data_IF_115753533341
#
_entry.id   IF_115753533341
#
_cell.length_a   1.000
_cell.length_b   1.000
_cell.length_c   1.000
_cell.angle_alpha   90.00
_cell.angle_beta   90.00
_cell.angle_gamma   90.00
#
_symmetry.space_group_name_H-M   'P 1'
#
loop_
_entity.id
_entity.type
_entity.pdbx_description
1 polymer ?
#
# COMPACT_ATOMS: atom_id res chain seq x y z
N UNK A 1 14.92 18.54 12.94
CA UNK A 1 16.18 17.52 12.37
C UNK A 1 16.57 18.77 11.52
N UNK A 2 18.41 18.33 11.34
CA UNK A 2 19.73 19.21 11.27
C UNK A 2 19.38 19.48 9.46
N UNK A 3 19.60 19.95 8.78
CA UNK A 3 19.99 19.96 7.48
C UNK A 3 20.52 18.92 6.78
N UNK A 4 21.64 18.14 7.62
CA UNK A 4 22.73 17.40 7.64
C UNK A 4 22.28 16.23 7.96
N UNK A 5 20.96 15.95 9.31
CA UNK A 5 19.92 14.67 9.25
C UNK A 5 19.39 14.23 7.76
N UNK A 6 18.93 15.42 7.59
CA UNK A 6 17.58 15.70 6.73
C UNK A 6 18.68 14.60 5.23
N UNK A 7 19.55 15.13 4.61
CA UNK A 7 20.48 14.64 3.63
C UNK A 7 21.00 13.47 4.15
N UNK A 8 20.92 12.65 4.91
CA UNK A 8 21.68 11.66 5.43
C UNK A 8 20.30 10.36 5.45
N UNK A 9 18.95 11.17 5.84
CA UNK A 9 17.65 9.75 5.61
C UNK A 9 17.58 9.72 4.29
N UNK A 10 17.75 10.98 3.64
CA UNK A 10 16.99 10.65 2.02
C UNK A 10 17.85 10.22 1.35
N UNK A 11 19.45 10.31 1.83
CA UNK A 11 20.48 9.16 1.05
C UNK A 11 19.86 7.66 1.43
N UNK A 12 19.80 6.79 2.61
CA UNK A 12 19.30 5.84 3.11
C UNK A 12 18.67 5.43 2.19
N UNK A 13 17.18 6.49 2.29
CA UNK A 13 15.94 6.15 1.70
C UNK A 13 15.96 5.94 0.22
N UNK A 14 16.78 6.28 -0.41
CA UNK A 14 17.44 6.37 -1.86
C UNK A 14 17.79 4.76 -1.87
N UNK A 15 18.44 4.30 -1.53
CA UNK A 15 19.49 2.99 -1.46
C UNK A 15 18.30 2.25 -0.86
N UNK A 16 17.73 2.40 0.04
CA UNK A 16 16.55 1.43 -0.01
C UNK A 16 15.79 1.87 -0.77
N UNK A 17 15.07 2.25 -1.92
CA UNK A 17 14.36 1.89 -2.58
C UNK A 17 15.17 1.47 -4.08
N UNK A 18 16.03 1.37 -4.43
CA UNK A 18 16.73 0.84 -4.85
C UNK A 18 16.93 -1.25 -4.80
N UNK A 19 17.08 -0.93 -3.12
CA UNK A 19 16.85 -3.03 -2.94
C UNK A 19 15.88 -3.44 -3.23
N UNK A 20 14.63 -2.19 -2.61
CA UNK A 20 13.75 -3.20 -2.45
C UNK A 20 12.71 -3.43 -4.18
N UNK A 21 13.29 -2.19 -5.41
CA UNK A 21 12.49 -2.41 -6.08
C UNK A 21 13.43 -3.62 -6.73
N UNK A 22 14.38 -4.40 -6.58
CA UNK A 22 15.06 -6.00 -6.99
C UNK A 22 13.52 -6.87 -6.96
N UNK A 23 13.25 -7.29 -8.40
CA UNK A 23 11.70 -7.70 -8.21
C UNK A 23 12.41 -9.20 -8.07
N UNK A 24 11.19 -9.58 -7.31
CA UNK A 24 11.59 -11.47 -6.67
C UNK A 24 11.19 -12.01 -7.99
N UNK A 25 10.58 -12.07 -9.46
CA UNK A 25 10.18 -12.58 -10.31
C UNK A 25 11.33 -13.24 -10.40
N UNK A 26 12.84 -12.84 -10.93
CA UNK A 26 13.76 -13.84 -11.04
C UNK A 26 14.08 -14.63 -10.07
N UNK A 27 13.54 -14.87 -8.84
CA UNK A 27 13.75 -15.63 -8.23
C UNK A 27 12.68 -16.36 -7.59
N UNK A 28 11.47 -16.72 -8.84
CA UNK A 28 9.87 -17.52 -8.99
C UNK A 28 9.84 -16.60 -7.61
N UNK A 29 9.25 -15.62 -7.21
CA UNK A 29 8.38 -14.98 -6.75
C UNK A 29 7.25 -14.77 -7.47
N UNK A 30 5.90 -15.11 -6.89
CA UNK A 30 4.73 -14.30 -7.76
C UNK A 30 4.90 -13.01 -7.68
N UNK A 31 4.50 -11.51 -8.80
CA UNK A 31 4.67 -10.59 -8.60
C UNK A 31 3.25 -10.62 -8.73
N UNK A 32 3.37 -9.41 -7.56
CA UNK A 32 2.04 -8.40 -7.27
C UNK A 32 2.34 -7.10 -7.66
N UNK A 33 1.20 -5.99 -7.68
CA UNK A 33 1.10 -4.91 -8.16
C UNK A 33 -0.21 -4.59 -6.81
N UNK A 34 0.04 -2.86 -6.15
CA UNK A 34 -0.58 -2.51 -5.30
C UNK A 34 -1.01 -1.20 -5.81
N UNK A 35 -1.88 -0.38 -5.91
CA UNK A 35 -2.69 0.23 -5.98
C UNK A 35 -3.69 0.92 -4.63
N UNK A 36 -3.35 2.34 -4.34
CA UNK A 36 -4.61 3.28 -3.27
C UNK A 36 -5.18 3.27 -4.57
N UNK A 37 -6.67 3.15 -3.75
CA UNK A 37 -8.19 3.73 -4.94
C UNK A 37 -8.50 4.85 -3.66
N UNK A 38 -8.79 6.25 -4.10
CA UNK A 38 -9.68 6.67 -4.03
C UNK A 38 -11.19 6.37 -4.49
N UNK A 39 -12.10 6.27 -4.24
CA UNK A 39 -13.32 6.21 -4.83
C UNK A 39 -14.59 7.30 -4.42
N UNK A 40 -14.90 8.42 -5.02
CA UNK A 40 -15.73 9.53 -4.78
C UNK A 40 -16.71 8.86 -5.44
N UNK A 41 -18.31 8.73 -4.86
CA UNK A 41 -19.37 8.65 -4.85
C UNK A 41 -20.19 9.81 -5.67
N UNK A 42 -21.39 9.97 -6.71
CA UNK A 42 -22.29 11.24 -6.99
C UNK A 42 -23.11 11.94 -5.75
N UNK A 43 -23.50 10.76 -4.81
CA UNK A 43 -24.34 10.73 -4.02
C UNK A 43 -24.43 11.58 -2.66
N UNK A 44 -24.92 11.58 -1.71
CA UNK A 44 -24.87 12.43 -0.23
C UNK A 44 -24.02 11.27 0.39
N UNK A 45 -24.39 9.73 -0.25
CA UNK A 45 -23.85 8.67 0.88
C UNK A 45 -22.46 8.09 0.76
N UNK A 46 -21.96 7.15 0.70
CA UNK A 46 -21.12 6.16 0.50
C UNK A 46 -22.03 5.29 -0.59
N UNK A 47 -21.50 5.00 -1.54
CA UNK A 47 -22.16 3.82 -2.37
C UNK A 47 -24.09 4.42 -2.87
N UNK A 48 -23.77 5.53 -2.54
CA UNK A 48 -24.92 6.48 -3.65
C UNK A 48 -24.48 6.79 -4.66
N UNK A 49 -25.16 6.95 -6.14
CA UNK A 49 -24.89 7.34 -7.65
C UNK A 49 -24.03 6.27 -8.36
N UNK A 50 -22.98 7.31 -9.22
CA UNK A 50 -22.36 6.85 -10.00
C UNK A 50 -20.77 7.09 -9.10
N UNK A 51 -19.99 5.68 -9.16
CA UNK A 51 -18.50 5.74 -8.53
C UNK A 51 -17.32 6.49 -9.79
N UNK A 52 -16.26 7.20 -9.34
CA UNK A 52 -15.80 7.37 -9.65
C UNK A 52 -14.00 7.30 -9.25
N UNK A 53 -12.72 6.40 -9.60
CA UNK A 53 -11.89 6.13 -9.13
C UNK A 53 -10.59 7.12 -9.78
N UNK A 54 -10.00 7.16 -8.21
CA UNK A 54 -8.72 7.80 -8.94
C UNK A 54 -7.61 6.91 -8.01
N UNK A 55 -6.78 6.04 -9.21
CA UNK A 55 -5.57 4.93 -9.03
C UNK A 55 -4.57 5.63 -8.49
N UNK A 56 -3.95 5.23 -8.02
CA UNK A 56 -2.23 5.41 -7.51
C UNK A 56 -1.71 3.99 -7.09
N UNK A 57 -0.44 4.14 -8.15
CA UNK A 57 0.45 2.70 -7.65
C UNK A 57 0.74 2.92 -7.09
N UNK A 58 1.32 2.09 -6.13
CA UNK A 58 2.31 1.97 -5.51
C UNK A 58 3.67 1.36 -5.71
N UNK A 59 4.40 2.16 -6.02
CA UNK A 59 5.92 1.75 -6.34
C UNK A 59 7.04 2.19 -6.06
N UNK A 60 8.23 1.26 -6.21
CA UNK A 60 9.63 1.15 -5.74
C UNK A 60 10.46 1.80 -6.70
N UNK A 61 11.88 2.11 -6.62
CA UNK A 61 12.45 2.69 -7.72
C UNK A 61 12.42 1.83 -9.21
N UNK A 62 12.29 2.72 -10.18
CA UNK A 62 11.91 1.92 -11.42
C UNK A 62 10.86 1.47 -11.66
N UNK A 63 9.80 2.29 -11.23
CA UNK A 63 8.03 1.55 -11.04
C UNK A 63 8.27 -0.12 -10.59
N UNK A 64 8.82 -0.81 -10.07
CA UNK A 64 9.03 -1.72 -9.95
C UNK A 64 8.06 -1.93 -8.51
N UNK A 65 6.91 -3.11 -8.13
CA UNK A 65 5.86 -3.42 -7.56
C UNK A 65 6.49 -2.93 -5.75
N UNK A 66 5.59 -3.06 -4.68
CA UNK A 66 6.20 -3.34 -3.44
C UNK A 66 5.85 -5.12 -3.46
N UNK A 67 6.55 -5.68 -2.07
CA UNK A 67 6.32 -7.00 -2.15
C UNK A 67 5.34 -7.23 -1.55
N UNK A 68 4.48 -8.06 -1.41
CA UNK A 68 2.78 -8.80 -0.92
C UNK A 68 3.33 -9.83 -0.49
N UNK A 69 2.84 -10.22 0.74
CA UNK A 69 3.10 -11.15 1.71
C UNK A 69 1.36 -11.81 2.26
N UNK A 70 1.18 -12.88 2.21
CA UNK A 70 -0.09 -13.35 2.84
C UNK A 70 0.33 -13.79 3.87
N UNK A 71 -0.68 -13.55 4.88
CA UNK A 71 -0.19 -13.65 6.48
C UNK A 71 -0.53 -15.65 6.83
N UNK A 72 0.13 -16.02 7.10
CA UNK A 72 -0.23 -17.10 7.77
C UNK A 72 -0.96 -17.41 8.73
N UNK A 73 -2.05 -19.02 8.80
CA UNK A 73 -2.90 -18.50 10.13
C UNK A 73 -2.82 -18.03 11.41
N UNK A 74 -1.41 -18.91 11.91
CA UNK A 74 -0.75 -18.22 12.89
C UNK A 74 -0.70 -16.74 12.98
N UNK A 75 0.04 -16.12 12.15
CA UNK A 75 -0.01 -14.83 12.40
C UNK A 75 -1.16 -13.68 12.09
N UNK A 76 -2.02 -14.70 11.48
CA UNK A 76 -3.79 -13.61 11.54
C UNK A 76 -4.32 -14.29 13.00
N UNK A 77 -4.19 -15.50 13.57
CA UNK A 77 -4.87 -15.64 14.76
C UNK A 77 -4.18 -14.56 15.45
N UNK A 78 -2.73 -14.36 16.24
CA UNK A 78 -2.06 -13.61 16.78
C UNK A 78 -2.78 -12.08 16.71
N UNK A 79 -3.13 -11.70 15.60
CA UNK A 79 -3.38 -10.29 15.20
C UNK A 79 -4.79 -9.97 14.88
N UNK A 80 -5.77 -11.31 15.34
CA UNK A 80 -7.41 -11.66 15.07
C UNK A 80 -7.35 -10.78 14.07
N UNK A 81 -6.80 -11.10 13.00
CA UNK A 81 -6.85 -10.65 11.51
C UNK A 81 -7.70 -11.91 10.85
N UNK A 82 -8.90 -11.49 9.43
CA UNK A 82 -9.22 -12.39 8.90
C UNK A 82 -8.80 -13.15 7.48
N UNK A 83 -9.05 -14.15 7.15
CA UNK A 83 -8.78 -14.92 6.00
C UNK A 83 -8.28 -13.77 4.86
N UNK A 84 -7.30 -14.22 4.42
CA UNK A 84 -6.52 -13.68 3.29
C UNK A 84 -6.10 -12.24 3.58
N UNK A 85 -5.70 -11.46 4.53
CA UNK A 85 -5.30 -10.69 5.03
C UNK A 85 -3.95 -10.53 4.63
N UNK A 86 -3.04 -9.78 3.98
CA UNK A 86 -1.99 -9.47 3.45
C UNK A 86 -0.99 -7.96 4.35
N UNK A 87 0.06 -8.50 3.99
CA UNK A 87 1.18 -7.18 4.35
C UNK A 87 1.71 -6.88 2.68
N UNK A 88 1.59 -5.49 3.15
CA UNK A 88 2.42 -4.60 1.39
C UNK A 88 3.95 -3.68 2.45
N UNK A 89 4.66 -4.40 2.18
CA UNK A 89 6.00 -3.81 2.13
C UNK A 89 7.35 -4.66 2.39
N UNK A 90 8.30 -4.37 2.83
CA UNK A 90 8.73 -2.87 2.81
C UNK A 90 8.49 -1.40 1.70
N UNK A 91 8.03 -0.19 1.64
CA UNK A 91 7.82 0.77 0.81
C UNK A 91 8.54 1.92 1.56
N UNK A 92 9.03 2.60 0.58
CA UNK A 92 10.23 3.65 0.52
C UNK A 92 9.16 4.82 0.82
N UNK A 93 9.58 5.39 2.07
CA UNK A 93 8.75 6.76 1.98
C UNK A 93 9.60 8.25 1.16
N UNK A 94 9.08 8.99 1.01
CA UNK A 94 9.12 9.90 0.42
C UNK A 94 10.54 10.48 0.62
N UNK A 95 11.54 10.67 -0.60
CA UNK A 95 12.76 10.96 -0.58
C UNK A 95 13.01 12.48 -1.68
N UNK A 96 14.65 12.82 -1.74
CA UNK A 96 14.55 13.28 -3.02
C UNK A 96 14.77 12.42 -4.03
N UNK A 97 14.00 12.24 -5.14
CA UNK A 97 14.33 11.42 -6.11
C UNK A 97 13.09 10.12 -6.29
N UNK A 98 11.97 10.48 -5.13
CA UNK A 98 11.23 9.33 -5.43
C UNK A 98 10.51 8.92 -3.96
N UNK A 99 10.02 7.65 -4.01
CA UNK A 99 9.26 7.36 -2.96
C UNK A 99 7.70 7.68 -3.10
N UNK A 100 7.23 7.25 -1.82
CA UNK A 100 5.63 7.52 -1.68
C UNK A 100 5.57 8.50 -0.49
N UNK A 101 4.82 9.20 -0.35
CA UNK A 101 4.13 10.06 0.72
C UNK A 101 3.49 9.16 2.09
N UNK A 102 3.80 9.58 3.04
CA UNK A 102 2.49 8.62 3.60
C UNK A 102 1.01 9.12 3.48
N UNK A 103 0.73 10.48 3.62
CA UNK A 103 -0.64 10.97 2.59
C UNK A 103 -0.89 10.31 2.09
N UNK A 104 -0.17 10.12 0.85
CA UNK A 104 -0.83 9.28 -0.77
C UNK A 104 -1.03 7.89 -0.36
N UNK A 105 -0.30 7.50 0.64
CA UNK A 105 -1.03 6.24 1.11
C UNK A 105 -2.04 5.58 1.39
N UNK A 106 -2.42 6.28 2.53
CA UNK A 106 -3.34 6.38 3.12
C UNK A 106 -4.72 7.49 3.10
N UNK A 107 -4.48 7.73 1.48
CA UNK A 107 -6.01 8.14 0.64
C UNK A 107 -5.98 10.12 1.13
N UNK A 108 -4.77 10.51 1.31
CA UNK A 108 -4.82 12.14 1.53
C UNK A 108 -5.57 12.73 0.77
N UNK A 109 -5.96 12.79 -1.07
CA UNK A 109 -6.72 13.32 -1.02
C UNK A 109 -8.21 13.02 -1.43
N UNK A 110 -8.89 11.83 -0.48
CA UNK A 110 -9.89 11.43 -0.32
C UNK A 110 -10.55 12.58 0.80
N UNK A 111 -11.79 12.47 0.58
CA UNK A 111 -12.65 14.33 1.00
C UNK A 111 -13.82 13.03 2.12
N UNK A 112 -14.34 13.39 2.49
CA UNK A 112 -15.85 13.27 3.59
C UNK A 112 -16.73 12.51 2.81
N UNK A 113 -17.06 10.76 2.88
CA UNK A 113 -17.83 10.25 2.08
C UNK A 113 -16.81 9.42 0.91
N UNK A 114 -15.60 10.07 0.28
CA UNK A 114 -14.79 9.09 -0.35
C UNK A 114 -14.37 7.87 0.42
N UNK A 115 -14.20 6.64 -0.61
CA UNK A 115 -13.65 5.18 0.45
C UNK A 115 -12.07 5.41 -0.39
N UNK A 116 -11.68 4.95 0.78
CA UNK A 116 -9.91 4.66 0.53
C UNK A 116 -10.09 2.76 0.58
N UNK A 117 -9.11 2.93 -1.15
CA UNK A 117 -9.55 1.11 -1.30
C UNK A 117 -7.78 0.72 -1.38
N UNK A 118 -7.63 -0.23 -1.24
CA UNK A 118 -6.37 -0.91 -1.54
C UNK A 118 -6.65 -1.97 -3.05
N UNK A 119 -6.43 -1.88 -3.96
CA UNK A 119 -6.35 -2.68 -5.39
C UNK A 119 -5.24 -3.78 -5.29
N UNK A 120 -5.61 -5.09 -4.75
CA UNK A 120 -4.18 -6.10 -5.16
C UNK A 120 -4.14 -6.72 -6.44
N UNK A 121 -3.30 -6.61 -7.53
CA UNK A 121 -3.00 -7.29 -8.84
C UNK A 121 -2.06 -8.24 -8.95
N UNK A 122 -2.35 -9.84 -9.13
CA UNK A 122 -1.24 -10.31 -9.75
C UNK A 122 -1.97 -12.17 -9.84
N UNK A 123 -1.23 -12.93 -9.84
CA UNK A 123 -1.80 -14.64 -10.21
C UNK A 123 -2.77 -14.77 -9.93
N UNK A 124 -3.02 -14.87 -8.46
CA UNK A 124 -4.42 -15.04 -7.36
C UNK A 124 -5.59 -14.13 -8.07
N UNK A 125 -5.07 -13.19 -8.49
CA UNK A 125 -5.99 -12.11 -8.17
C UNK A 125 -6.13 -11.39 -9.70
N UNK A 126 -6.32 -11.86 -10.82
CA UNK A 126 -5.76 -11.40 -12.30
C UNK A 126 -6.75 -9.76 -12.85
N UNK A 127 -7.79 -10.18 -11.86
CA UNK A 127 -8.84 -9.18 -12.55
C UNK A 127 -8.85 -7.55 -11.25
N UNK A 128 -7.88 -7.99 -10.16
CA UNK A 128 -7.70 -7.51 -9.51
C UNK A 128 -8.59 -7.61 -7.80
N UNK A 129 -8.30 -7.61 -6.79
CA UNK A 129 -9.05 -7.54 -5.45
C UNK A 129 -9.01 -6.58 -4.39
N UNK A 130 -10.15 -6.38 -4.25
CA UNK A 130 -10.08 -4.26 -3.63
C UNK A 130 -9.96 -5.10 -1.79
N UNK A 131 -8.83 -4.71 -1.18
CA UNK A 131 -8.56 -4.03 0.02
C UNK A 131 -8.76 -3.35 0.96
N UNK A 132 -9.15 -3.26 1.99
CA UNK A 132 -9.69 -2.39 3.18
C UNK A 132 -7.89 -2.10 4.22
N UNK A 133 -7.75 -0.77 4.59
CA UNK A 133 -6.30 -0.61 5.47
C UNK A 133 -6.84 -0.97 6.65
N UNK A 134 -6.20 -1.96 7.54
CA UNK A 134 -6.42 -2.93 8.65
C UNK A 134 -5.62 -2.12 9.67
N UNK A 135 -4.21 -1.84 9.16
CA UNK A 135 -3.11 -1.51 10.07
C UNK A 135 -2.07 -1.11 9.48
N UNK A 136 -1.11 0.00 9.70
CA UNK A 136 -0.21 0.80 9.29
C UNK A 136 0.84 1.13 9.93
N UNK A 137 1.85 1.32 9.72
CA UNK A 137 3.32 1.38 10.69
C UNK A 137 4.60 2.17 9.83
N UNK A 138 4.44 3.43 10.31
CA UNK A 138 5.33 4.63 9.90
C UNK A 138 6.26 5.11 10.47
N UNK A 139 6.53 4.19 11.80
CA UNK A 139 7.65 4.97 12.98
C UNK A 139 9.32 4.27 12.76
N UNK A 140 9.46 3.89 11.86
CA UNK A 140 10.23 3.54 11.65
C UNK A 140 11.09 4.50 10.81
N UNK A 141 10.98 5.36 9.94
CA UNK A 141 11.32 6.02 9.76
C UNK A 141 12.12 5.84 7.95
N UNK A 142 12.54 4.59 7.52
CA UNK A 142 13.12 4.02 6.17
C UNK A 142 11.81 3.67 5.20
N UNK A 143 11.03 2.81 6.10
CA UNK A 143 9.66 1.98 5.46
C UNK A 143 8.62 2.88 6.18
N UNK A 144 7.68 2.04 5.04
CA UNK A 144 5.93 2.04 5.77
C UNK A 144 5.46 0.54 5.27
N UNK A 145 4.94 -0.16 5.98
CA UNK A 145 4.08 -1.50 5.92
C UNK A 145 2.39 -0.95 6.04
N UNK A 146 2.14 -1.36 5.18
CA UNK A 146 0.42 -1.06 5.10
C UNK A 146 -0.42 -2.85 5.65
N UNK A 147 -1.18 -3.19 6.63
CA UNK A 147 -1.36 -4.48 7.03
C UNK A 147 -3.29 -4.40 6.26
N UNK A 148 -3.16 -4.95 5.09
CA UNK A 148 -4.48 -5.24 4.33
C UNK A 148 -5.43 -6.27 4.39
N UNK A 149 -7.13 -5.92 5.11
CA UNK A 149 -7.85 -6.72 4.66
C UNK A 149 -8.70 -7.14 3.35
N UNK A 150 -9.45 -8.22 3.45
CA UNK A 150 -10.09 -8.14 1.91
C UNK A 150 -11.28 -7.23 2.24
N UNK A 151 -11.94 -6.76 1.35
CA UNK A 151 -12.95 -5.54 1.64
C UNK A 151 -13.80 -6.22 2.14
N UNK A 152 -14.44 -7.50 1.49
CA UNK A 152 -15.86 -8.72 2.04
C UNK A 152 -15.96 -8.59 3.29
N UNK A 153 -14.62 -8.80 3.91
CA UNK A 153 -14.88 -8.76 5.47
C UNK A 153 -14.87 -7.54 6.25
N UNK A 154 -14.41 -6.85 5.09
CA UNK A 154 -15.32 -5.23 6.33
C UNK A 154 -16.09 -4.32 6.26
N UNK A 155 -17.53 -5.57 7.13
CA UNK A 155 -18.73 -4.63 7.38
C UNK A 155 -18.83 -3.32 7.38
N UNK A 156 -19.26 -2.44 6.75
CA UNK A 156 -19.61 -0.44 7.22
C UNK A 156 -20.65 -0.65 8.36
#
# INVERSE_FOLDING_TARGET
MSAAGLARRDRYRALASRIRAIPGRDFGLRPYTVAVIVRRWSGPHTGDGAATDTVTPIVEYGGNPPKVRFLSDEARALGGLPAGTVEVGPITPDHTGGGITWDTLTGGSAQAGDEVLYRLTGPEFPAGADYALAGSQSDRGIHYKLTLVPRAEVRA
#
